data_IF_569492561418
#
_entry.id   IF_569492561418
#
_cell.length_a   1.000
_cell.length_b   1.000
_cell.length_c   1.000
_cell.angle_alpha   90.00
_cell.angle_beta   90.00
_cell.angle_gamma   90.00
#
_symmetry.space_group_name_H-M   'P 1'
#
loop_
_entity.id
_entity.type
_entity.pdbx_description
1 polymer ?
#
# COMPACT_ATOMS: atom_id res chain seq x y z
N UNK A 1 11.75 -7.80 11.87
CA UNK A 1 11.66 -7.09 12.52
C UNK A 1 9.80 -6.64 13.17
N UNK A 2 8.94 -6.81 12.37
CA UNK A 2 7.02 -7.34 12.63
C UNK A 2 7.05 -8.51 11.51
N UNK A 3 6.30 -9.35 12.43
CA UNK A 3 5.60 -10.72 11.85
C UNK A 3 4.44 -10.86 11.45
N UNK A 4 3.19 -10.66 10.89
CA UNK A 4 2.33 -11.00 11.33
C UNK A 4 2.02 -12.25 10.58
N UNK A 5 1.61 -13.53 11.28
CA UNK A 5 1.30 -14.81 10.86
C UNK A 5 -0.40 -15.39 10.72
N UNK A 6 -0.57 -15.55 9.07
CA UNK A 6 -2.42 -16.00 9.01
C UNK A 6 -3.34 -14.56 9.98
N UNK A 7 -2.83 -13.58 10.16
CA UNK A 7 -3.48 -12.78 10.78
C UNK A 7 -4.81 -12.32 10.16
N UNK A 8 -6.19 -13.00 11.15
CA UNK A 8 -7.40 -13.13 10.96
C UNK A 8 -8.49 -12.09 11.78
N UNK A 9 -9.40 -11.15 10.95
CA UNK A 9 -10.14 -10.55 11.75
C UNK A 9 -11.58 -10.64 11.19
N UNK A 10 -12.70 -10.53 11.83
CA UNK A 10 -13.84 -10.71 11.05
C UNK A 10 -15.21 -9.82 12.26
N UNK A 11 -15.86 -8.90 11.59
CA UNK A 11 -16.88 -8.28 11.78
C UNK A 11 -18.51 -9.10 11.99
N UNK A 12 -18.99 -9.64 12.87
CA UNK A 12 -20.07 -10.78 12.09
C UNK A 12 -19.52 -11.38 11.75
N UNK A 13 -20.17 -11.03 10.14
CA UNK A 13 -19.99 -11.87 8.86
C UNK A 13 -19.31 -11.68 7.67
N UNK A 14 -18.55 -10.08 8.23
CA UNK A 14 -17.20 -9.57 7.47
C UNK A 14 -16.40 -10.31 7.85
N UNK A 15 -15.32 -10.60 7.00
CA UNK A 15 -14.24 -10.64 7.37
C UNK A 15 -13.25 -9.57 6.42
N UNK A 16 -12.57 -8.74 7.44
CA UNK A 16 -11.39 -7.81 7.54
C UNK A 16 -10.31 -8.11 6.98
N UNK A 17 -9.64 -9.49 7.32
CA UNK A 17 -8.37 -9.43 7.42
C UNK A 17 -8.90 -11.21 7.09
N UNK A 18 -7.88 -12.01 6.44
CA UNK A 18 -8.20 -13.05 5.92
C UNK A 18 -6.94 -13.42 5.72
N UNK A 19 -6.11 -14.33 7.13
CA UNK A 19 -5.18 -15.22 7.01
C UNK A 19 -4.08 -14.52 6.14
N UNK A 20 -3.97 -13.05 6.61
CA UNK A 20 -2.48 -12.00 6.13
C UNK A 20 -1.57 -12.47 6.69
N UNK A 21 -0.31 -12.92 6.16
CA UNK A 21 0.89 -13.10 6.44
C UNK A 21 1.53 -11.47 5.97
N UNK A 22 2.59 -10.50 6.79
CA UNK A 22 2.93 -9.49 6.60
C UNK A 22 4.49 -9.67 7.12
N UNK A 23 5.61 -9.37 6.48
CA UNK A 23 7.04 -9.20 7.46
C UNK A 23 7.33 -7.91 6.74
N UNK A 24 7.43 -7.01 8.10
CA UNK A 24 8.49 -5.87 8.22
C UNK A 24 10.29 -5.63 8.52
N UNK A 25 10.66 -6.02 7.82
CA UNK A 25 12.29 -5.74 8.33
C UNK A 25 12.76 -4.52 9.20
N UNK A 26 13.52 -4.91 9.62
CA UNK A 26 14.63 -3.60 10.43
C UNK A 26 14.51 -2.87 9.76
N UNK A 27 14.65 -1.18 10.57
CA UNK A 27 15.16 -0.38 9.41
C UNK A 27 14.63 -0.13 8.43
N UNK A 28 13.03 -0.53 7.92
CA UNK A 28 12.44 -0.55 6.70
C UNK A 28 10.69 -0.17 6.89
N UNK A 29 10.59 0.69 5.44
CA UNK A 29 9.50 1.69 5.73
C UNK A 29 8.66 0.81 4.38
N UNK A 30 7.43 0.11 4.95
CA UNK A 30 6.60 -0.64 4.48
C UNK A 30 5.21 0.10 4.23
N UNK A 31 5.01 0.47 2.93
CA UNK A 31 3.71 1.13 2.76
C UNK A 31 2.46 0.28 2.48
N UNK A 32 1.41 0.35 3.24
CA UNK A 32 0.03 -0.79 2.90
C UNK A 32 -1.01 0.65 1.74
N UNK A 33 -0.96 -0.09 0.81
CA UNK A 33 -2.27 0.18 0.19
C UNK A 33 -3.17 -0.07 -0.45
N UNK A 34 -4.55 0.27 -1.11
CA UNK A 34 -5.54 -0.42 -1.16
C UNK A 34 -6.98 0.52 -1.56
N UNK A 35 -7.91 0.02 -1.81
CA UNK A 35 -9.09 0.71 -1.93
C UNK A 35 -9.83 0.89 -0.39
N UNK A 36 -10.50 1.98 -0.46
CA UNK A 36 -11.46 2.04 1.28
C UNK A 36 -11.99 0.37 1.66
N UNK A 37 -11.90 0.11 2.50
CA UNK A 37 -13.05 -1.00 2.92
C UNK A 37 -11.59 -2.23 2.68
N UNK A 38 -10.56 -2.42 2.24
CA UNK A 38 -9.50 -3.32 2.29
C UNK A 38 -8.79 -4.12 3.13
N UNK A 39 -9.21 -3.11 4.44
CA UNK A 39 -8.85 -3.87 5.77
C UNK A 39 -7.11 -3.18 5.98
N UNK A 40 -6.74 -1.95 5.46
CA UNK A 40 -5.78 -1.22 5.77
C UNK A 40 -5.47 -1.03 7.68
N UNK A 41 -6.85 -0.48 8.16
CA UNK A 41 -6.91 0.36 9.40
C UNK A 41 -7.12 -0.53 9.98
N UNK A 42 -7.65 -1.55 9.52
CA UNK A 42 -7.51 -2.91 10.76
C UNK A 42 -6.37 -3.33 10.97
N UNK A 43 -5.41 -3.95 9.81
CA UNK A 43 -4.28 -4.54 9.66
C UNK A 43 -3.44 -3.85 10.90
N UNK A 44 -3.18 -2.26 10.98
CA UNK A 44 -2.75 -1.30 11.45
C UNK A 44 -3.15 -1.80 13.09
N UNK A 45 -4.59 -1.61 13.10
CA UNK A 45 -4.99 -2.07 14.54
C UNK A 45 -5.10 -3.10 14.84
N UNK A 46 -4.50 -4.39 14.45
CA UNK A 46 -4.38 -5.71 14.90
C UNK A 46 -3.04 -5.61 15.22
N UNK A 47 -2.10 -4.96 14.56
CA UNK A 47 -0.59 -4.91 15.08
C UNK A 47 -0.43 -3.65 16.44
N UNK A 48 -1.45 -3.04 16.84
CA UNK A 48 -1.31 -2.01 17.94
C UNK A 48 -2.06 -3.10 18.85
N UNK A 49 -2.72 -3.82 18.82
CA UNK A 49 -3.77 -4.13 19.64
C UNK A 49 -4.64 -4.02 19.93
N UNK A 50 -5.50 -2.94 19.26
CA UNK A 50 -6.35 -2.13 19.24
C UNK A 50 -7.41 -3.24 18.60
N UNK A 51 -7.28 -3.83 17.98
CA UNK A 51 -8.23 -4.61 17.47
C UNK A 51 -7.95 -6.43 18.05
N UNK A 52 -9.08 -6.73 18.78
CA UNK A 52 -8.63 -8.51 18.58
C UNK A 52 -8.61 -9.69 17.39
N UNK A 53 -7.76 -10.21 17.14
CA UNK A 53 -7.72 -10.50 16.32
C UNK A 53 -8.60 -12.31 16.90
N UNK A 54 -9.22 -12.95 15.36
CA UNK A 54 -9.95 -13.95 15.23
C UNK A 54 -8.83 -15.71 15.45
N UNK A 55 -7.79 -14.97 14.55
CA UNK A 55 -6.58 -16.03 14.43
C UNK A 55 -5.49 -15.70 13.96
N UNK A 56 -4.53 -16.42 13.84
CA UNK A 56 -3.07 -16.16 13.55
C UNK A 56 -2.50 -14.88 14.91
N UNK A 57 -1.54 -14.40 14.65
CA UNK A 57 -0.35 -13.97 15.37
C UNK A 57 0.19 -12.79 15.38
N UNK A 58 0.97 -12.00 16.00
CA UNK A 58 1.56 -10.63 15.59
C UNK A 58 3.08 -11.56 16.39
N UNK A 59 4.30 -11.34 15.85
CA UNK A 59 5.08 -11.19 16.48
C UNK A 59 6.04 -9.70 16.25
N UNK A 60 6.84 -9.14 17.25
CA UNK A 60 7.33 -8.00 17.18
C UNK A 60 8.65 -8.28 17.40
N UNK A 61 9.80 -7.99 17.15
CA UNK A 61 11.56 -8.65 17.35
C UNK A 61 11.53 -10.03 17.80
N UNK A 62 10.92 -10.77 16.86
CA UNK A 62 10.66 -11.97 17.40
C UNK A 62 9.90 -12.74 18.51
N UNK A 63 8.84 -11.94 19.21
CA UNK A 63 8.68 -12.54 20.76
C UNK A 63 6.65 -12.46 19.97
N UNK A 64 5.89 -13.05 20.40
CA UNK A 64 4.46 -12.82 20.48
C UNK A 64 3.82 -11.61 21.27
N UNK A 65 3.13 -10.79 20.76
CA UNK A 65 1.94 -10.06 20.98
C UNK A 65 1.28 -10.34 21.54
N UNK A 66 0.75 -11.97 21.65
CA UNK A 66 -0.55 -11.93 22.07
C UNK A 66 -0.67 -12.03 24.12
N UNK A 67 -1.92 -11.27 24.10
CA UNK A 67 -1.88 -11.06 25.65
C UNK A 67 -1.37 -9.56 25.72
N UNK A 68 -0.24 -9.08 25.23
CA UNK A 68 0.53 -7.71 25.70
C UNK A 68 -0.44 -6.52 25.36
N UNK A 69 -0.49 -5.99 26.22
CA UNK A 69 -1.32 -4.49 26.14
C UNK A 69 -0.38 -3.49 25.54
N UNK A 70 -1.73 -3.14 24.96
CA UNK A 70 -0.71 -2.01 23.72
C UNK A 70 0.06 -1.12 24.37
N UNK A 71 -0.24 -0.82 25.73
CA UNK A 71 1.19 0.58 26.42
C UNK A 71 2.43 -0.40 26.46
N UNK A 72 2.26 -1.80 26.40
CA UNK A 72 3.80 -2.00 26.15
C UNK A 72 4.18 -2.92 25.59
N UNK A 73 3.62 -3.25 24.18
CA UNK A 73 4.40 -3.42 22.96
C UNK A 73 5.66 -2.58 22.45
N UNK A 74 5.83 -1.17 22.60
CA UNK A 74 6.91 -0.31 22.43
C UNK A 74 7.04 0.03 20.87
N UNK A 75 5.19 0.39 20.80
CA UNK A 75 4.85 0.97 19.34
C UNK A 75 4.46 2.69 19.43
N UNK A 76 4.83 3.10 18.32
CA UNK A 76 4.76 4.72 18.20
C UNK A 76 3.11 4.82 17.18
N UNK A 77 2.19 5.37 17.45
CA UNK A 77 0.79 4.92 16.78
C UNK A 77 0.42 6.44 16.88
N UNK A 78 0.65 7.43 15.46
CA UNK A 78 -0.17 8.40 14.33
C UNK A 78 -1.48 7.80 13.69
N UNK A 79 -2.66 8.52 13.97
CA UNK A 79 -3.74 8.07 13.60
C UNK A 79 -4.40 9.38 12.66
N UNK A 80 -4.93 9.25 11.49
CA UNK A 80 -5.77 9.75 10.44
C UNK A 80 -5.63 11.20 11.04
N UNK A 81 -6.62 11.54 12.49
CA UNK A 81 -6.76 12.72 12.94
C UNK A 81 -6.40 13.45 13.95
N UNK A 82 -4.89 12.99 13.74
CA UNK A 82 -3.60 13.27 14.85
C UNK A 82 -3.72 13.35 16.37
N UNK A 83 -5.16 13.26 16.70
CA UNK A 83 -5.41 12.78 17.91
C UNK A 83 -4.77 13.72 19.10
N UNK A 84 -4.09 14.64 18.49
CA UNK A 84 -3.96 15.89 19.79
C UNK A 84 -4.55 16.08 20.96
N UNK A 85 -4.08 16.32 21.94
CA UNK A 85 -4.53 17.06 23.33
C UNK A 85 -5.20 18.08 23.34
N UNK A 86 -6.33 18.74 22.88
CA UNK A 86 -6.39 20.07 22.89
C UNK A 86 -6.06 21.10 23.84
N UNK A 87 -6.39 20.88 24.85
CA UNK A 87 -6.09 21.19 26.34
C UNK A 87 -4.47 20.92 26.85
N UNK A 88 -3.98 20.99 25.62
CA UNK A 88 -2.14 20.82 26.30
C UNK A 88 -1.26 21.52 25.23
N UNK A 89 -0.65 22.10 25.80
CA UNK A 89 0.60 23.08 24.45
C UNK A 89 1.46 21.48 23.91
N UNK A 90 1.76 22.17 22.76
CA UNK A 90 2.33 20.93 21.82
C UNK A 90 3.69 20.55 22.49
N UNK A 91 4.62 20.95 23.85
CA UNK A 91 5.61 20.62 24.40
C UNK A 91 4.82 19.21 25.45
N UNK A 92 3.30 19.55 25.67
CA UNK A 92 3.18 18.60 27.02
C UNK A 92 2.19 17.58 25.88
N UNK A 93 1.77 17.53 24.55
CA UNK A 93 1.55 16.67 23.67
C UNK A 93 2.58 15.33 23.51
N UNK A 94 3.89 16.13 23.00
CA UNK A 94 5.17 15.39 22.84
C UNK A 94 5.71 14.75 23.74
N UNK A 95 5.72 15.36 25.01
CA UNK A 95 5.72 14.76 26.47
C UNK A 95 5.09 13.70 26.96
N UNK A 96 3.81 13.16 26.27
CA UNK A 96 3.08 12.89 26.84
C UNK A 96 3.85 11.40 27.21
N UNK A 97 4.33 10.66 26.06
CA UNK A 97 4.56 9.32 25.88
C UNK A 97 5.79 9.07 26.98
N UNK A 98 6.60 10.39 26.70
CA UNK A 98 7.80 9.83 27.81
C UNK A 98 7.49 10.10 29.54
N UNK A 99 6.65 10.80 29.82
CA UNK A 99 6.11 10.89 31.10
C UNK A 99 5.39 9.96 31.49
N UNK A 100 4.74 9.10 30.42
CA UNK A 100 3.80 7.70 30.72
C UNK A 100 5.27 6.39 31.06
N UNK A 101 6.32 6.70 30.80
CA UNK A 101 6.94 5.92 30.87
C UNK A 101 8.59 6.45 32.08
N UNK A 102 7.68 7.02 32.97
CA UNK A 102 8.68 7.45 33.73
C UNK A 102 9.88 8.28 33.64
N UNK A 103 9.96 8.71 32.00
CA UNK A 103 11.60 9.45 31.93
C UNK A 103 11.25 10.68 32.68
N UNK A 104 12.49 10.96 32.83
CA UNK A 104 12.98 12.39 34.13
C UNK A 104 12.26 13.45 33.58
N UNK A 105 12.38 14.66 33.85
CA UNK A 105 11.83 15.92 33.55
C UNK A 105 12.95 16.89 32.90
N UNK A 106 14.33 16.77 33.25
CA UNK A 106 15.16 17.46 32.00
C UNK A 106 15.64 16.51 30.83
N UNK A 107 15.36 15.06 30.93
CA UNK A 107 15.58 14.28 29.21
C UNK A 107 14.33 14.52 28.93
N UNK A 108 13.02 14.49 29.79
CA UNK A 108 12.15 14.80 28.46
C UNK A 108 11.81 16.24 27.86
N UNK A 109 12.09 17.12 28.71
CA UNK A 109 12.36 18.63 28.14
C UNK A 109 13.33 18.53 27.13
N UNK A 110 14.85 17.59 26.95
CA UNK A 110 15.64 18.02 26.00
C UNK A 110 14.92 17.06 25.06
N UNK A 111 14.40 16.09 25.24
CA UNK A 111 14.02 15.17 23.72
C UNK A 111 12.86 16.04 23.27
N UNK A 112 11.85 16.76 23.96
CA UNK A 112 11.16 17.28 23.11
C UNK A 112 11.15 18.42 22.24
N UNK A 113 12.39 19.39 22.80
CA UNK A 113 13.37 20.19 21.71
C UNK A 113 13.79 19.59 20.66
N UNK A 114 15.02 18.47 20.78
CA UNK A 114 15.26 17.67 19.91
C UNK A 114 14.39 17.10 18.90
N UNK A 115 12.88 16.64 19.39
CA UNK A 115 12.23 16.30 18.36
C UNK A 115 11.28 17.43 17.28
N UNK A 116 11.71 18.53 18.29
CA UNK A 116 10.72 20.19 17.97
C UNK A 116 11.28 20.49 16.55
N UNK A 117 12.42 20.57 16.81
CA UNK A 117 13.80 20.83 15.94
C UNK A 117 13.67 19.84 14.72
N UNK A 118 13.53 18.62 14.99
CA UNK A 118 13.65 17.95 13.83
C UNK A 118 12.46 17.65 12.98
N UNK A 119 11.26 17.90 13.64
CA UNK A 119 9.81 18.36 12.68
C UNK A 119 9.57 19.57 11.94
N UNK A 120 10.60 20.17 12.16
CA UNK A 120 10.97 21.62 11.51
C UNK A 120 9.80 22.88 12.40
N UNK A 121 9.55 22.55 13.92
CA UNK A 121 9.13 23.39 14.88
C UNK A 121 9.92 23.86 16.06
N UNK A 122 10.96 24.22 15.85
CA UNK A 122 11.88 25.03 17.03
C UNK A 122 11.30 26.24 17.50
N UNK A 123 11.40 26.06 19.18
CA UNK A 123 11.13 26.74 19.82
C UNK A 123 8.95 26.78 20.16
N UNK A 124 8.48 26.01 19.67
CA UNK A 124 7.27 25.74 19.89
C UNK A 124 6.65 25.20 20.55
N UNK A 125 7.25 24.54 22.07
CA UNK A 125 6.55 23.82 22.87
C UNK A 125 5.57 24.31 23.84
N UNK A 126 5.57 25.92 23.67
CA UNK A 126 4.41 26.72 24.60
C UNK A 126 3.52 26.96 23.28
N UNK A 127 3.00 26.66 22.54
CA UNK A 127 2.43 27.18 21.28
C UNK A 127 0.70 26.33 21.43
N UNK A 128 -0.60 26.71 21.31
CA UNK A 128 -1.41 25.63 21.61
C UNK A 128 -1.98 25.26 20.84
N UNK A 129 -2.15 23.98 20.51
CA UNK A 129 -2.98 22.88 19.65
C UNK A 129 -3.59 23.49 18.53
N UNK A 130 -4.69 24.38 19.15
CA UNK A 130 -5.84 25.62 18.31
C UNK A 130 -4.81 26.63 17.52
N UNK A 131 -3.84 26.95 17.95
CA UNK A 131 -3.13 27.83 16.91
C UNK A 131 -2.52 27.24 16.11
N UNK A 132 -1.83 25.81 15.47
CA UNK A 132 -1.23 25.05 14.47
C UNK A 132 -2.20 25.00 13.08
N UNK A 133 -1.61 25.27 11.83
CA UNK A 133 -2.12 24.54 10.89
C UNK A 133 -2.17 23.47 10.77
N UNK A 134 -2.74 22.72 9.92
CA UNK A 134 -3.05 20.99 9.63
C UNK A 134 -1.87 20.53 9.71
N UNK A 135 -0.83 21.26 8.81
CA UNK A 135 0.70 20.37 8.51
C UNK A 135 1.62 20.44 9.88
N UNK A 136 1.07 21.81 10.93
CA UNK A 136 2.17 21.74 12.06
C UNK A 136 1.39 20.81 13.37
N UNK A 137 0.06 20.56 12.84
CA UNK A 137 -0.61 19.32 13.77
C UNK A 137 0.15 18.25 13.92
N UNK A 138 0.18 17.74 12.24
CA UNK A 138 0.57 16.68 11.76
C UNK A 138 2.06 16.52 12.64
N UNK A 139 3.29 17.52 12.03
CA UNK A 139 4.37 17.28 13.00
C UNK A 139 4.60 17.19 14.01
N UNK A 140 3.87 17.58 14.57
CA UNK A 140 3.52 17.50 16.34
C UNK A 140 3.01 15.92 16.51
N UNK A 141 2.07 15.26 15.61
CA UNK A 141 1.70 14.22 16.23
C UNK A 141 3.02 13.07 16.06
N UNK A 142 3.56 13.45 15.04
CA UNK A 142 4.90 12.55 14.70
C UNK A 142 5.34 12.65 15.26
N UNK A 143 5.96 13.80 16.13
CA UNK A 143 7.62 13.87 16.99
C UNK A 143 6.39 13.15 18.47
N UNK A 144 5.65 13.11 18.93
CA UNK A 144 4.45 13.00 20.08
C UNK A 144 5.07 11.02 19.61
N UNK A 145 5.01 10.68 18.50
CA UNK A 145 4.72 9.34 17.94
C UNK A 145 6.30 8.87 18.23
N UNK A 146 7.16 9.03 18.08
CA UNK A 146 8.41 9.17 18.09
C UNK A 146 9.20 9.30 19.22
N UNK A 147 8.63 10.02 19.83
CA UNK A 147 9.00 10.68 21.66
C UNK A 147 9.98 9.67 22.26
N UNK A 148 8.80 8.42 22.22
CA UNK A 148 9.37 7.09 23.25
C UNK A 148 10.38 6.37 22.89
N UNK A 149 11.17 6.46 21.37
CA UNK A 149 11.79 5.60 20.52
C UNK A 149 11.22 4.68 20.21
N UNK A 150 10.03 4.45 19.80
CA UNK A 150 9.43 2.74 19.38
C UNK A 150 10.17 2.16 18.73
N UNK A 151 10.13 0.77 18.53
CA UNK A 151 10.51 -0.40 17.85
C UNK A 151 10.19 -0.46 16.17
N UNK A 152 8.49 0.11 16.43
CA UNK A 152 7.96 0.31 15.17
C UNK A 152 6.75 1.33 15.21
N UNK A 153 7.17 2.58 14.22
CA UNK A 153 6.75 3.53 13.97
C UNK A 153 5.01 3.04 13.06
N UNK A 154 3.81 3.75 13.54
CA UNK A 154 2.79 3.16 12.66
C UNK A 154 1.82 4.24 12.57
N UNK A 155 1.49 4.70 10.86
CA UNK A 155 1.13 5.37 10.51
C UNK A 155 -0.43 5.26 9.60
N UNK A 156 -1.16 5.88 10.05
CA UNK A 156 -2.28 5.74 9.28
C UNK A 156 -2.97 6.94 8.68
N UNK A 157 -2.46 7.08 7.33
CA UNK A 157 -2.80 8.06 6.36
C UNK A 157 -2.17 9.22 6.54
N UNK A 158 -0.79 9.59 7.14
CA UNK A 158 -0.26 10.56 7.60
C UNK A 158 -0.32 11.74 6.92
N UNK A 159 -0.18 11.66 5.63
CA UNK A 159 -0.36 13.07 4.97
C UNK A 159 -1.68 12.94 3.96
N UNK A 160 -2.67 12.04 4.55
CA UNK A 160 -3.89 12.92 3.99
C UNK A 160 -4.93 14.11 4.33
N UNK A 161 -4.34 15.00 5.04
CA UNK A 161 -4.99 15.75 5.02
C UNK A 161 -4.32 17.43 4.38
N UNK A 162 -3.46 17.16 3.72
CA UNK A 162 -2.66 18.31 3.26
C UNK A 162 -3.06 18.36 2.04
N UNK A 163 -2.51 19.89 1.28
CA UNK A 163 -2.85 20.00 0.01
C UNK A 163 -1.66 19.30 -0.94
N UNK A 164 -1.47 19.11 -2.25
CA UNK A 164 -0.82 18.61 -2.86
C UNK A 164 0.63 18.97 -2.82
N UNK A 165 0.95 19.99 -2.83
CA UNK A 165 2.33 20.98 -3.06
C UNK A 165 3.33 20.42 -1.40
N UNK A 166 2.26 20.83 -0.42
CA UNK A 166 2.89 20.26 1.19
C UNK A 166 3.28 18.87 1.44
N UNK A 167 2.22 17.91 0.77
CA UNK A 167 2.66 16.49 0.81
C UNK A 167 3.68 16.07 -0.18
N UNK A 168 3.57 16.77 -1.55
CA UNK A 168 4.87 16.28 -2.53
C UNK A 168 6.24 15.95 -1.38
N UNK A 169 6.28 17.66 -1.10
CA UNK A 169 7.47 17.99 -0.29
C UNK A 169 7.91 17.49 0.97
N UNK A 170 6.94 16.90 2.06
CA UNK A 170 6.50 16.51 3.35
C UNK A 170 6.97 14.49 3.18
N UNK A 171 6.61 14.07 2.13
CA UNK A 171 7.05 12.73 1.97
C UNK A 171 8.18 12.26 2.08
N UNK A 172 9.08 13.52 1.03
CA UNK A 172 10.93 13.57 1.17
C UNK A 172 11.46 13.55 2.42
N UNK A 173 11.05 14.63 2.98
CA UNK A 173 11.36 14.94 4.27
C UNK A 173 11.06 13.70 5.14
N UNK A 174 9.86 13.34 5.28
CA UNK A 174 9.90 12.31 6.63
C UNK A 174 10.65 10.93 6.06
N UNK A 175 11.03 10.29 4.77
CA UNK A 175 11.84 9.73 4.10
C UNK A 175 12.99 9.80 4.65
N UNK A 176 13.64 10.58 4.62
CA UNK A 176 15.11 11.23 5.22
C UNK A 176 15.06 10.91 6.44
N UNK A 177 14.09 11.57 6.95
CA UNK A 177 14.20 11.26 8.26
C UNK A 177 14.09 9.87 9.34
N UNK A 178 12.52 8.93 8.73
CA UNK A 178 13.17 7.79 9.22
C UNK A 178 14.39 7.19 8.64
N UNK A 179 15.25 7.53 7.69
CA UNK A 179 16.35 7.08 7.12
C UNK A 179 17.55 7.13 8.43
N UNK A 180 17.46 8.73 8.74
CA UNK A 180 18.70 8.75 9.67
C UNK A 180 17.94 8.61 10.46
N UNK A 181 16.94 8.01 11.78
CA UNK A 181 16.28 7.69 12.39
C UNK A 181 17.00 6.23 13.06
N UNK A 182 16.74 5.70 11.64
CA UNK A 182 16.98 3.72 11.70
C UNK A 182 15.47 3.40 11.64
N UNK A 183 14.62 4.42 11.88
CA UNK A 183 13.02 3.95 11.90
C UNK A 183 12.51 2.53 11.33
N UNK A 184 11.95 1.94 12.06
CA UNK A 184 10.82 0.97 11.18
C UNK A 184 9.95 1.46 11.39
N UNK A 185 9.18 1.53 9.79
CA UNK A 185 7.47 1.67 9.50
C UNK A 185 7.26 1.14 8.86
N UNK A 186 5.51 1.14 9.47
CA UNK A 186 4.37 0.54 8.70
C UNK A 186 3.14 1.68 8.63
N UNK A 187 3.20 2.15 7.10
CA UNK A 187 2.50 3.24 7.22
C UNK A 187 1.40 2.56 6.26
N UNK A 188 0.32 3.05 6.37
CA UNK A 188 -1.03 2.78 5.39
C UNK A 188 -1.40 3.98 4.97
N UNK A 189 -2.34 4.11 3.04
CA UNK A 189 -2.68 4.93 2.45
C UNK A 189 -2.77 4.92 2.03
N UNK A 190 -4.20 5.58 1.00
CA UNK A 190 -4.75 5.59 -0.08
C UNK A 190 -4.13 6.19 -1.17
N UNK A 191 -3.12 6.98 -0.83
CA UNK A 191 -2.60 7.67 -1.91
C UNK A 191 -0.98 7.17 -2.36
N UNK A 192 -1.22 6.47 -3.64
CA UNK A 192 -0.12 5.84 -3.97
C UNK A 192 1.23 6.46 -4.55
N UNK A 193 1.10 8.14 -4.79
CA UNK A 193 2.13 8.81 -4.92
C UNK A 193 3.21 8.57 -3.85
N UNK A 194 2.41 9.27 -2.71
CA UNK A 194 2.74 8.85 -0.92
C UNK A 194 3.35 7.71 -0.74
N UNK A 195 2.87 6.56 -1.23
CA UNK A 195 3.33 5.44 -1.04
C UNK A 195 4.69 4.89 -1.38
N UNK A 196 4.74 5.51 -2.70
CA UNK A 196 5.81 5.04 -4.11
C UNK A 196 7.09 6.18 -3.65
N UNK A 197 6.83 7.28 -3.25
CA UNK A 197 8.04 7.98 -2.31
C UNK A 197 8.48 7.93 -1.60
N UNK A 198 7.63 7.61 -0.27
CA UNK A 198 8.11 7.06 1.30
C UNK A 198 8.74 5.36 1.17
N UNK A 199 7.93 4.61 0.32
CA UNK A 199 8.20 2.93 0.90
C UNK A 199 9.64 2.84 0.27
N UNK A 200 10.48 1.72 1.28
CA UNK A 200 11.00 0.74 0.60
C UNK A 200 10.62 -0.38 -0.04
N UNK A 201 9.10 -1.02 0.46
CA UNK A 201 8.17 -2.03 -0.05
C UNK A 201 6.81 -1.05 0.20
N UNK A 202 6.10 -1.96 -1.07
CA UNK A 202 4.70 -1.44 -0.89
C UNK A 202 3.83 -2.82 -0.82
N UNK A 203 2.67 -2.59 -0.55
CA UNK A 203 1.96 -4.14 -0.04
C UNK A 203 0.31 -3.43 -0.85
N UNK A 204 -0.12 -3.91 -1.75
CA UNK A 204 -1.49 -4.16 -1.82
C UNK A 204 -2.41 -4.82 -1.84
N UNK A 205 -3.02 -4.17 -1.24
CA UNK A 205 -4.55 -5.15 -0.18
C UNK A 205 -5.92 -4.63 -1.21
N UNK A 206 -6.61 -6.09 -0.97
CA UNK A 206 -7.54 -6.43 -1.48
C UNK A 206 -8.44 -7.32 -0.88
N UNK A 207 -9.63 -6.87 -0.13
CA UNK A 207 -10.30 -7.51 0.19
C UNK A 207 -10.43 -8.66 1.56
N UNK A 208 -9.33 -7.51 2.27
CA UNK A 208 -8.61 -8.22 3.67
C UNK A 208 -7.66 -9.10 2.94
N UNK A 209 -6.92 -9.13 1.99
CA UNK A 209 -5.58 -9.87 1.47
C UNK A 209 -4.65 -9.13 0.36
N UNK A 210 -3.63 -9.54 0.97
CA UNK A 210 -2.55 -9.06 0.20
C UNK A 210 -2.58 -9.59 -1.32
N UNK A 211 -3.17 -8.33 -2.69
CA UNK A 211 -2.39 -8.70 -3.54
C UNK A 211 -1.30 -8.75 -4.48
N UNK A 212 -0.32 -8.04 -4.03
CA UNK A 212 1.02 -8.12 -4.30
C UNK A 212 1.77 -7.16 -3.37
N UNK A 213 2.74 -7.69 -3.04
CA UNK A 213 3.80 -7.03 -2.41
C UNK A 213 5.20 -6.68 -3.73
N UNK A 214 6.04 -5.40 -2.88
CA UNK A 214 6.98 -5.14 -3.87
C UNK A 214 7.85 -3.80 -3.71
N UNK A 215 8.90 -3.48 -4.06
CA UNK A 215 9.37 -2.25 -4.72
C UNK A 215 8.20 -1.35 -5.03
N UNK A 216 8.39 -0.35 -4.73
CA UNK A 216 7.17 0.59 -5.46
C UNK A 216 7.71 0.06 -7.20
N UNK A 217 8.67 0.35 -7.89
CA UNK A 217 9.09 0.12 -9.12
C UNK A 217 8.72 -1.61 -9.58
N UNK A 218 8.92 -2.19 -8.69
CA UNK A 218 8.27 -3.72 -9.19
C UNK A 218 6.76 -3.55 -9.12
N UNK A 219 6.24 -2.89 -8.19
CA UNK A 219 4.90 -3.12 -7.97
C UNK A 219 4.30 -2.63 -9.41
N UNK A 220 4.85 -1.09 -9.74
CA UNK A 220 4.33 0.14 -10.71
C UNK A 220 4.85 -0.92 -12.55
N UNK A 221 5.64 -1.68 -12.20
CA UNK A 221 6.54 -1.81 -13.57
C UNK A 221 5.72 -3.72 -13.98
N UNK A 222 5.31 -4.07 -13.13
CA UNK A 222 4.45 -5.18 -13.32
C UNK A 222 3.32 -5.97 -12.21
N UNK A 223 2.62 -5.21 -12.58
CA UNK A 223 1.30 -5.43 -11.32
C UNK A 223 0.56 -6.56 -11.64
N UNK A 224 0.81 -7.18 -10.22
CA UNK A 224 0.45 -8.92 -10.61
C UNK A 224 -1.05 -9.66 -11.09
N UNK A 225 -1.51 -8.68 -11.31
CA UNK A 225 -3.69 -8.91 -12.15
C UNK A 225 -3.97 -7.40 -12.35
N UNK A 226 -4.85 -7.69 -13.36
CA UNK A 226 -6.17 -6.80 -13.42
C UNK A 226 -6.63 -6.40 -12.26
N UNK A 227 -6.68 -6.54 -11.35
CA UNK A 227 -6.73 -5.32 -10.14
C UNK A 227 -6.01 -4.50 -9.51
N UNK A 228 -4.68 -5.04 -9.58
CA UNK A 228 -3.72 -4.05 -8.96
C UNK A 228 -3.53 -3.26 -10.66
N UNK A 229 -3.11 -4.03 -11.56
CA UNK A 229 -3.38 -2.02 -12.66
C UNK A 229 -3.95 -1.56 -12.57
N UNK A 230 -5.44 -1.66 -12.42
CA UNK A 230 -6.33 -1.16 -12.62
C UNK A 230 -6.68 0.26 -11.19
N UNK A 231 -5.93 -0.56 -10.20
CA UNK A 231 -5.87 0.09 -8.63
C UNK A 231 -4.51 1.51 -8.89
N UNK A 232 -3.81 1.04 -9.62
CA UNK A 232 -2.44 2.01 -9.78
C UNK A 232 -3.21 2.95 -11.13
N UNK A 233 -4.11 3.07 -11.42
CA UNK A 233 -4.79 3.91 -12.97
C UNK A 233 -4.57 3.57 -14.09
N UNK A 234 -4.61 2.29 -14.39
CA UNK A 234 -4.17 1.43 -15.87
C UNK A 234 -5.76 1.04 -16.16
N UNK A 235 -6.29 1.86 -17.03
CA UNK A 235 -7.18 1.32 -17.38
C UNK A 235 -7.64 0.35 -18.47
N UNK A 236 -6.30 0.59 -19.42
CA UNK A 236 -6.13 -0.26 -20.73
C UNK A 236 -6.10 -1.59 -20.37
N UNK A 237 -6.64 -2.42 -19.87
CA UNK A 237 -6.66 -3.73 -19.50
C UNK A 237 -7.87 -4.68 -20.23
N UNK A 238 -7.59 -5.76 -20.75
CA UNK A 238 -8.21 -6.67 -21.98
C UNK A 238 -8.33 -7.85 -21.22
N UNK A 239 -9.20 -8.55 -21.30
CA UNK A 239 -8.92 -10.46 -21.67
C UNK A 239 -7.76 -10.29 -22.86
N UNK A 240 -7.04 -11.41 -22.70
CA UNK A 240 -6.26 -12.02 -23.79
C UNK A 240 -5.75 -12.93 -24.20
N UNK A 241 -5.50 -13.73 -25.00
CA UNK A 241 -5.14 -14.90 -25.56
C UNK A 241 -3.70 -15.00 -26.25
N UNK A 242 -2.66 -15.15 -25.42
CA UNK A 242 -1.18 -14.76 -25.65
C UNK A 242 -0.66 -16.25 -26.56
N UNK A 243 -0.05 -15.83 -27.39
CA UNK A 243 0.58 -16.94 -28.54
C UNK A 243 2.05 -16.29 -28.91
N UNK A 244 3.20 -16.86 -29.00
CA UNK A 244 4.22 -16.00 -29.29
C UNK A 244 4.50 -14.87 -28.69
N UNK A 245 4.75 -13.86 -29.52
CA UNK A 245 5.02 -12.55 -29.53
C UNK A 245 3.93 -11.77 -29.93
N UNK A 246 2.77 -12.19 -29.41
CA UNK A 246 1.43 -11.24 -29.52
C UNK A 246 0.01 -11.94 -29.21
N UNK A 247 -0.90 -10.93 -28.63
CA UNK A 247 -1.80 -10.89 -27.78
C UNK A 247 -2.90 -11.17 -28.52
N UNK A 248 -3.79 -12.00 -28.73
CA UNK A 248 -5.09 -11.43 -29.81
C UNK A 248 -5.99 -11.34 -28.30
N UNK A 249 -6.59 -9.94 -28.77
CA UNK A 249 -7.02 -9.20 -27.69
C UNK A 249 -8.53 -8.66 -28.30
N UNK A 250 -9.60 -7.76 -27.77
CA UNK A 250 -10.70 -7.01 -28.28
C UNK A 250 -9.87 -6.39 -29.14
N UNK A 251 -8.90 -5.40 -28.92
CA UNK A 251 -8.18 -4.23 -29.96
C UNK A 251 -7.62 -5.16 -31.12
N UNK A 252 -7.29 -6.15 -31.45
CA UNK A 252 -6.72 -6.97 -32.50
C UNK A 252 -5.67 -7.42 -31.63
N UNK A 253 -4.94 -7.84 -32.87
CA UNK A 253 -3.08 -8.18 -32.10
C UNK A 253 -2.04 -7.39 -31.73
N UNK A 254 -1.89 -7.63 -30.42
CA UNK A 254 -1.16 -6.53 -29.50
C UNK A 254 0.32 -7.38 -29.14
N UNK A 255 1.46 -6.73 -29.40
CA UNK A 255 2.87 -7.13 -29.28
C UNK A 255 2.72 -7.52 -27.86
N UNK A 256 3.56 -8.16 -27.76
CA UNK A 256 4.05 -8.86 -26.46
C UNK A 256 5.37 -8.90 -25.79
N UNK A 257 6.13 -8.51 -24.74
CA UNK A 257 7.99 -8.66 -24.65
C UNK A 257 8.34 -10.10 -24.88
N UNK A 258 8.99 -10.37 -25.47
CA UNK A 258 9.74 -11.64 -24.99
C UNK A 258 10.06 -12.35 -24.24
N UNK A 259 9.37 -13.60 -24.12
CA UNK A 259 9.29 -14.36 -22.39
C UNK A 259 8.18 -14.17 -21.80
N UNK A 260 7.14 -13.38 -22.50
CA UNK A 260 5.79 -13.45 -21.71
C UNK A 260 4.85 -14.80 -21.86
N UNK A 261 3.91 -14.52 -20.60
CA UNK A 261 3.43 -15.97 -20.10
C UNK A 261 2.67 -16.36 -21.08
N UNK A 262 2.34 -17.90 -21.46
CA UNK A 262 1.49 -17.71 -22.72
C UNK A 262 -0.02 -18.19 -22.67
N UNK A 263 -1.14 -18.48 -22.97
CA UNK A 263 -2.38 -19.12 -22.98
C UNK A 263 -3.08 -17.62 -22.29
N UNK A 264 -4.11 -17.86 -22.02
CA UNK A 264 -5.47 -17.08 -21.42
C UNK A 264 -4.83 -16.04 -20.74
N UNK A 265 -4.75 -14.97 -20.85
CA UNK A 265 -4.37 -14.13 -19.38
C UNK A 265 -5.03 -12.48 -19.72
N UNK A 266 -5.07 -11.71 -18.85
CA UNK A 266 -5.39 -10.35 -18.96
C UNK A 266 -3.65 -9.28 -19.86
N UNK A 267 -4.32 -8.74 -20.46
CA UNK A 267 -3.16 -8.10 -21.35
C UNK A 267 -3.75 -6.25 -20.85
N UNK A 268 -2.30 -5.71 -20.47
CA UNK A 268 -2.12 -4.47 -19.82
C UNK A 268 -1.66 -3.60 -21.10
N UNK A 269 -2.51 -2.64 -21.28
CA UNK A 269 -1.26 -1.17 -22.43
C UNK A 269 -1.05 -0.61 -21.28
N UNK A 270 0.22 0.08 -21.51
CA UNK A 270 -0.11 1.13 -20.65
C UNK A 270 -0.20 2.56 -21.76
N UNK A 271 -0.68 3.54 -21.03
CA UNK A 271 -1.04 4.95 -22.05
C UNK A 271 -0.47 5.60 -23.04
N UNK A 272 1.20 5.28 -22.51
CA UNK A 272 2.22 5.31 -23.11
C UNK A 272 2.46 5.19 -24.35
N UNK A 273 2.49 3.31 -24.42
CA UNK A 273 2.23 2.22 -25.82
C UNK A 273 1.01 2.18 -26.58
N UNK A 274 0.26 3.43 -26.23
CA UNK A 274 -0.50 3.55 -27.57
C UNK A 274 -0.25 4.27 -28.15
N UNK A 275 0.28 3.89 -29.66
CA UNK A 275 0.76 4.95 -30.83
C UNK A 275 -0.16 5.38 -31.75
N UNK A 276 0.10 6.39 -31.59
CA UNK A 276 -1.20 7.18 -32.69
C UNK A 276 -0.52 7.25 -34.12
N UNK A 277 -1.24 7.11 -35.17
CA UNK A 277 -0.87 7.51 -36.27
C UNK A 277 -1.85 7.58 -37.05
N UNK A 278 -1.55 7.81 -38.49
CA UNK A 278 -2.46 7.88 -39.65
C UNK A 278 -4.13 6.74 -39.57
N UNK A 279 -5.06 6.90 -40.23
CA UNK A 279 -6.35 6.05 -39.71
C UNK A 279 -5.60 4.98 -40.31
N UNK A 280 -5.28 4.54 -41.15
CA UNK A 280 -5.04 3.25 -42.00
C UNK A 280 -3.73 2.36 -41.29
N UNK A 281 -3.22 2.98 -40.48
CA UNK A 281 -1.79 2.50 -39.46
C UNK A 281 -2.44 2.12 -38.35
N UNK A 282 -3.46 0.81 -38.28
CA UNK A 282 -3.70 -0.15 -37.35
C UNK A 282 -5.57 -0.35 -36.89
N UNK A 283 -5.61 -0.34 -35.68
CA UNK A 283 -7.00 -0.10 -34.94
C UNK A 283 -7.12 1.41 -34.96
N UNK A 284 -8.56 1.39 -35.69
CA UNK A 284 -9.51 2.80 -36.23
C UNK A 284 -10.06 3.02 -34.77
N UNK A 285 -9.90 4.46 -34.81
CA UNK A 285 -10.35 5.03 -33.02
C UNK A 285 -10.57 6.56 -33.55
N UNK A 286 -11.89 6.61 -33.04
CA UNK A 286 -12.26 8.28 -33.04
C UNK A 286 -11.26 8.60 -31.46
N UNK A 287 -11.29 10.30 -31.84
CA UNK A 287 -10.61 11.15 -30.52
C UNK A 287 -11.70 11.65 -29.61
N UNK A 288 -12.10 10.91 -28.17
CA UNK A 288 -12.93 11.71 -27.66
C UNK A 288 -11.97 12.69 -26.70
N UNK A 289 -11.86 12.67 -25.28
CA UNK A 289 -11.92 13.46 -24.53
C UNK A 289 -10.41 13.81 -24.65
N UNK A 290 -10.02 14.77 -24.06
CA UNK A 290 -8.85 15.32 -24.32
C UNK A 290 -8.34 15.96 -22.70
N UNK A 291 -7.73 15.31 -21.72
CA UNK A 291 -7.32 15.58 -20.67
C UNK A 291 -5.63 16.09 -20.32
N UNK A 292 -5.51 17.63 -20.08
CA UNK A 292 -4.50 18.12 -19.59
C UNK A 292 -4.40 17.60 -18.36
N UNK A 293 -2.92 16.77 -18.43
CA UNK A 293 -2.05 16.73 -16.88
C UNK A 293 -0.76 17.32 -16.40
N UNK A 294 -0.45 18.74 -17.18
CA UNK A 294 0.63 19.33 -17.11
C UNK A 294 1.90 19.06 -18.03
N UNK A 295 2.44 17.71 -18.12
CA UNK A 295 3.22 17.65 -19.06
C UNK A 295 3.05 16.68 -20.38
N UNK A 296 1.66 16.00 -20.02
CA UNK A 296 1.34 15.32 -21.30
C UNK A 296 -0.38 15.60 -21.51
N UNK A 297 -0.65 14.84 -22.51
CA UNK A 297 -2.00 14.77 -22.83
C UNK A 297 -2.62 13.50 -22.48
N UNK A 298 -3.97 12.84 -21.66
CA UNK A 298 -4.42 12.01 -21.74
C UNK A 298 -5.28 11.86 -22.84
N UNK A 299 -5.40 10.95 -24.01
CA UNK A 299 -6.34 11.05 -25.11
C UNK A 299 -7.29 9.91 -25.10
N UNK A 300 -9.00 9.80 -24.51
CA UNK A 300 -9.79 9.07 -24.53
C UNK A 300 -9.89 8.59 -26.34
N UNK A 301 -10.04 7.14 -26.87
CA UNK A 301 -9.67 6.88 -27.99
C UNK A 301 -11.06 6.02 -27.89
N UNK A 302 -11.88 5.92 -29.01
CA UNK A 302 -13.16 5.10 -29.39
C UNK A 302 -12.79 4.29 -30.14
N UNK A 303 -12.58 3.02 -30.04
CA UNK A 303 -12.46 1.82 -31.38
C UNK A 303 -13.61 1.81 -32.09
N UNK A 304 -14.29 1.58 -32.99
CA UNK A 304 -15.68 1.04 -33.81
C UNK A 304 -16.60 -0.09 -33.01
N UNK A 305 -15.54 -1.12 -32.33
CA UNK A 305 -15.89 -2.48 -32.25
C UNK A 305 -14.99 -2.71 -30.65
N UNK A 306 -14.40 -2.54 -30.20
CA UNK A 306 -13.68 -2.93 -29.23
C UNK A 306 -13.91 -1.13 -27.49
N UNK A 307 -13.38 -2.22 -26.95
CA UNK A 307 -13.27 -1.02 -25.67
C UNK A 307 -12.58 -0.06 -26.16
N UNK A 308 -12.56 0.92 -24.80
CA UNK A 308 -12.25 1.65 -25.42
C UNK A 308 -10.90 2.16 -24.61
N UNK A 309 -9.74 2.91 -25.34
CA UNK A 309 -8.39 3.09 -24.75
C UNK A 309 -8.36 4.88 -24.61
N UNK A 310 -7.18 4.39 -23.73
CA UNK A 310 -6.07 5.76 -23.43
C UNK A 310 -4.91 6.06 -24.02
N UNK A 311 -4.74 7.18 -24.24
CA UNK A 311 -3.47 7.65 -24.94
C UNK A 311 -2.72 8.76 -24.42
N UNK A 312 -1.48 8.08 -24.01
CA UNK A 312 -0.97 9.54 -23.47
C UNK A 312 0.27 10.43 -24.48
N UNK A 313 0.42 11.27 -24.90
CA UNK A 313 0.63 12.27 -25.76
C UNK A 313 1.22 13.53 -25.06
N UNK A 314 2.39 13.59 -26.08
CA UNK A 314 2.91 14.89 -25.90
C UNK A 314 2.03 16.42 -26.41
N UNK A 315 2.12 17.27 -26.09
CA UNK A 315 1.40 18.25 -25.86
C UNK A 315 0.97 18.72 -27.37
N UNK A 316 1.88 18.89 -28.36
CA UNK A 316 2.46 19.20 -29.60
C UNK A 316 1.22 18.29 -30.73
N UNK A 317 1.49 16.85 -30.01
CA UNK A 317 1.22 15.54 -31.09
C UNK A 317 -0.12 15.40 -30.65
N UNK A 318 -0.80 16.24 -29.84
CA UNK A 318 -1.81 15.81 -29.70
C UNK A 318 -3.47 15.95 -30.83
N UNK A 319 -4.40 15.08 -31.32
CA UNK A 319 -4.61 14.93 -32.12
C UNK A 319 -6.44 15.71 -31.70
N UNK A 320 -6.87 16.38 -32.71
CA UNK A 320 -8.29 17.31 -32.51
C UNK A 320 -9.13 16.22 -31.58
N UNK A 321 -10.17 16.58 -30.68
CA UNK A 321 -11.23 15.58 -30.44
C UNK A 321 -12.26 15.80 -31.51
N UNK A 322 -12.71 14.68 -32.19
CA UNK A 322 -13.77 13.73 -33.17
C UNK A 322 -12.61 13.38 -34.39
N UNK A 323 -11.10 14.31 -34.27
CA UNK A 323 -10.42 13.21 -35.60
C UNK A 323 -9.94 11.76 -35.31
N UNK A 324 -10.17 11.05 -36.12
CA UNK A 324 -10.00 9.90 -36.79
C UNK A 324 -8.31 9.31 -37.10
N UNK A 325 -7.76 8.55 -35.98
CA UNK A 325 -6.74 8.36 -36.13
C UNK A 325 -6.68 6.78 -36.25
N UNK A 326 -5.17 6.24 -36.35
CA UNK A 326 -4.94 4.69 -36.36
C UNK A 326 -4.54 4.86 -35.10
N UNK A 327 -4.62 3.43 -34.09
CA UNK A 327 -3.54 3.06 -33.21
C UNK A 327 -2.71 2.02 -33.52
N UNK A 328 -1.44 1.89 -33.03
CA UNK A 328 -0.34 0.63 -32.74
C UNK A 328 -0.62 0.53 -31.26
N UNK A 329 0.32 -0.62 -31.01
CA UNK A 329 0.61 -0.30 -29.66
C UNK A 329 2.07 -0.84 -29.80
N UNK A 330 2.94 -0.29 -28.58
CA UNK A 330 4.46 -1.17 -28.21
C UNK A 330 4.49 -1.95 -27.16
N UNK A 331 5.29 -2.94 -27.60
CA UNK A 331 5.45 -3.73 -26.83
C UNK A 331 5.97 -3.85 -25.39
N UNK A 332 6.66 -2.93 -25.46
CA UNK A 332 7.99 -2.27 -24.72
C UNK A 332 6.69 -1.99 -23.30
N UNK A 333 5.34 -1.67 -23.73
CA UNK A 333 4.46 -0.74 -22.99
C UNK A 333 3.05 -1.59 -22.38
N UNK A 334 3.22 -3.13 -22.89
CA UNK A 334 2.50 -4.36 -22.44
C UNK A 334 2.74 -4.91 -21.61
N UNK A 335 1.59 -4.96 -20.86
CA UNK A 335 2.31 -6.27 -19.43
C UNK A 335 1.02 -7.67 -19.71
N UNK A 336 1.90 -8.76 -20.07
CA UNK A 336 0.87 -9.89 -19.62
C UNK A 336 0.86 -10.19 -17.64
N UNK A 337 -0.35 -9.98 -17.53
CA UNK A 337 -0.81 -10.24 -16.31
C UNK A 337 -1.11 -11.23 -15.74
N UNK A 338 -0.53 -11.95 -14.77
CA UNK A 338 -1.03 -13.41 -14.73
C UNK A 338 -2.65 -12.99 -13.95
N UNK A 339 -3.66 -13.99 -14.24
CA UNK A 339 -4.82 -13.71 -14.23
C UNK A 339 -4.96 -13.86 -12.50
N UNK A 340 -6.46 -13.25 -12.13
CA UNK A 340 -6.89 -13.23 -10.91
C UNK A 340 -7.01 -14.73 -10.43
N UNK A 341 -6.74 -15.64 -10.97
CA UNK A 341 -6.76 -17.20 -10.07
C UNK A 341 -6.62 -17.97 -9.48
N UNK A 342 -5.74 -16.89 -8.90
CA UNK A 342 -4.77 -17.10 -7.24
C UNK A 342 -5.83 -16.53 -6.45
N UNK A 343 -7.04 -15.71 -6.66
CA UNK A 343 -7.75 -15.13 -5.56
C UNK A 343 -9.31 -15.70 -5.00
N UNK A 344 -9.66 -16.85 -6.27
CA UNK A 344 -10.93 -16.99 -6.28
C UNK A 344 -10.67 -19.04 -5.67
N UNK A 345 -9.85 -19.30 -5.43
CA UNK A 345 -9.52 -20.66 -4.55
C UNK A 345 -9.11 -20.06 -3.29
N UNK A 346 -10.33 -20.78 -2.61
CA UNK A 346 -10.06 -20.44 -0.77
C UNK A 346 -9.09 -21.73 -0.90
N UNK A 347 -8.22 -20.96 0.19
CA UNK A 347 -7.29 -22.05 1.15
C UNK A 347 -7.03 -23.43 0.94
N UNK A 348 -6.57 -24.14 0.55
CA UNK A 348 -6.87 -25.61 0.44
C UNK A 348 -6.33 -26.00 2.26
N UNK A 349 -7.59 -26.45 2.95
CA UNK A 349 -6.64 -26.99 4.16
C UNK A 349 -5.70 -28.26 4.21
N UNK A 350 -5.04 -27.71 4.91
CA UNK A 350 -3.37 -28.80 5.35
C UNK A 350 -4.68 -29.91 5.47
N UNK A 351 -4.20 -31.10 4.19
CA UNK A 351 -4.30 -32.63 4.21
C UNK A 351 -4.41 -33.24 5.54
N UNK A 352 -4.93 -33.73 6.21
CA UNK A 352 -5.55 -34.14 7.78
C UNK A 352 -4.88 -36.21 6.95
N UNK A 353 -4.41 -36.35 6.50
CA UNK A 353 -4.14 -37.69 6.25
C UNK A 353 -2.46 -37.50 6.32
N UNK A 354 -2.17 -37.99 7.18
CA UNK A 354 -1.19 -38.98 7.76
C UNK A 354 -1.35 -39.10 9.28
N UNK A 355 -1.59 -39.53 10.16
CA UNK A 355 -1.66 -40.06 11.55
C UNK A 355 -2.52 -41.61 11.66
N UNK A 356 -2.65 -42.49 10.97
CA UNK A 356 -2.64 -43.41 11.07
C UNK A 356 -1.53 -44.64 11.36
N UNK A 357 -0.62 -44.36 12.54
CA UNK A 357 0.44 -45.36 13.00
C UNK A 357 -0.17 -45.91 13.57
N UNK A 358 -0.67 -47.64 13.46
CA UNK A 358 -0.37 -48.46 14.20
C UNK A 358 0.30 -48.31 15.76
N UNK A 359 -0.55 -48.74 16.35
CA UNK A 359 -0.23 -49.74 17.99
C UNK A 359 -1.19 -50.44 18.26
N UNK A 360 -0.95 -52.06 18.30
CA UNK A 360 -1.89 -53.13 18.57
C UNK A 360 -2.26 -53.30 20.31
N UNK A 361 -2.81 -54.23 20.45
CA UNK A 361 -3.66 -54.61 21.71
C UNK A 361 -2.83 -54.84 22.41
N UNK A 362 -2.40 -54.87 23.43
CA UNK A 362 -1.83 -55.31 25.42
C UNK A 362 -2.45 -55.86 25.49
N UNK A 363 -3.14 -56.96 25.76
CA UNK A 363 -3.88 -57.60 26.75
C UNK A 363 -4.02 -57.40 28.54
N UNK A 364 -5.55 -56.97 29.06
CA UNK A 364 -5.19 -57.20 30.26
C UNK A 364 -5.36 -58.64 31.00
N UNK A 365 -4.40 -58.62 32.25
CA UNK A 365 -5.03 -59.51 33.28
C UNK A 365 -5.13 -58.58 33.94
N UNK A 366 -6.24 -59.20 34.96
CA UNK A 366 -6.63 -58.84 36.25
C UNK A 366 -6.43 -59.25 37.71
N UNK A 367 -6.10 -58.98 38.13
CA UNK A 367 -6.17 -59.47 39.98
C UNK A 367 -5.26 -59.85 40.63
N UNK A 368 -5.80 -59.54 41.90
CA UNK A 368 -6.66 -59.46 42.73
C UNK A 368 -6.76 -58.69 43.60
#
# INVERSE_FOLDING_TARGET
>A
MLSLQAATVRFGKRTALDAVDLEVADHRIVCVLGPSGSGKSTLLRAVAGLQPMDGGRVLLAGQDQSGVPVHRRGLGLMFQDHQLFPHRDVGANVAFGLRMHGTGRAETERRVRELLDLVGLPGAERRAVAALSGGEQQRVALARALAPRPKLLMLDEPLGQLDRSLRERLVVELRTLFQELGTTVLAVTHDQGEAFALADRVVVMRDGRIAQEGTPLDVWQRPASAFVARFLGFDNVTPATVTGLAADTAWGKVPVPEGSPQGEADLLVRPAGVLLGAPEDGLRCTVGVRTFRGNHVTVRLTPENAPVLEAECALRDTPDEGAVVGVRFDAAETVVLAGDRHYDSPPTAPDRRDRTGRGGPGKLKAQP
#
